data_IF_852135565396
#
_entry.id   IF_852135565396
#
_cell.length_a   1.000
_cell.length_b   1.000
_cell.length_c   1.000
_cell.angle_alpha   90.00
_cell.angle_beta   90.00
_cell.angle_gamma   90.00
#
_symmetry.space_group_name_H-M   'P 1'
#
loop_
_entity.id
_entity.type
_entity.pdbx_description
1 polymer ?
#
# COMPACT_ATOMS: atom_id res chain seq x y z
N UNK A 1 22.51 65.74 -12.36
CA UNK A 1 20.84 65.17 -11.90
C UNK A 1 20.94 64.03 -12.14
N UNK A 2 21.73 62.77 -11.65
CA UNK A 2 21.54 61.37 -12.77
C UNK A 2 20.62 60.66 -11.83
N UNK A 3 19.22 60.21 -12.44
CA UNK A 3 18.61 59.45 -12.01
C UNK A 3 18.65 57.96 -11.75
N UNK A 4 19.03 57.20 -11.09
CA UNK A 4 18.76 55.88 -11.28
C UNK A 4 18.16 54.82 -11.52
N UNK A 5 17.35 53.91 -12.03
CA UNK A 5 16.55 53.45 -12.43
C UNK A 5 16.41 51.90 -11.67
N UNK A 6 16.24 51.68 -10.49
CA UNK A 6 16.22 50.39 -9.74
C UNK A 6 15.37 48.96 -10.76
N UNK A 7 16.09 48.81 -11.49
CA UNK A 7 15.19 47.46 -12.15
C UNK A 7 14.89 46.32 -10.79
N UNK A 8 14.04 46.14 -10.26
CA UNK A 8 13.54 44.99 -9.67
C UNK A 8 13.41 43.72 -10.08
N UNK A 9 13.70 42.60 -10.70
CA UNK A 9 13.41 41.48 -11.34
C UNK A 9 13.26 40.25 -9.98
N UNK A 10 11.65 40.62 -10.24
CA UNK A 10 10.94 39.55 -9.54
C UNK A 10 11.20 37.80 -10.16
N UNK A 11 12.31 37.15 -9.77
CA UNK A 11 11.96 36.10 -9.81
C UNK A 11 10.81 34.91 -9.32
N UNK A 12 10.28 34.72 -10.26
CA UNK A 12 8.96 33.39 -9.92
C UNK A 12 9.52 32.53 -9.52
N UNK A 13 9.69 31.98 -8.24
CA UNK A 13 10.14 30.70 -7.75
C UNK A 13 8.85 29.87 -8.19
N UNK A 14 8.83 29.26 -9.16
CA UNK A 14 7.57 28.12 -9.51
C UNK A 14 8.01 26.92 -8.23
N UNK A 15 7.48 27.01 -7.80
CA UNK A 15 7.73 25.48 -6.46
C UNK A 15 6.18 24.77 -7.21
N UNK A 16 7.03 23.78 -7.88
CA UNK A 16 6.07 22.61 -8.72
C UNK A 16 5.89 21.91 -7.42
N UNK A 17 4.51 21.63 -7.23
CA UNK A 17 4.01 20.48 -6.27
C UNK A 17 4.06 18.81 -7.43
N UNK A 18 5.04 18.26 -6.67
CA UNK A 18 5.32 17.28 -7.32
C UNK A 18 4.05 16.39 -6.82
N UNK A 19 2.84 16.29 -7.26
CA UNK A 19 1.23 15.22 -6.75
C UNK A 19 2.12 14.08 -6.69
N UNK A 20 2.54 13.34 -5.39
CA UNK A 20 2.66 11.79 -5.47
C UNK A 20 1.68 11.44 -5.56
N UNK A 21 1.43 10.47 -6.94
CA UNK A 21 0.35 9.49 -7.07
C UNK A 21 0.53 8.45 -6.30
N UNK A 22 -0.53 8.56 -5.53
CA UNK A 22 -1.00 7.64 -4.22
C UNK A 22 -1.57 6.37 -4.91
N UNK A 23 -1.49 5.13 -4.60
CA UNK A 23 -1.99 4.09 -5.46
C UNK A 23 -3.15 4.01 -4.48
N UNK A 24 -4.75 4.40 -4.92
CA UNK A 24 -5.50 3.48 -3.85
C UNK A 24 -5.79 2.37 -4.44
N UNK A 25 -6.47 1.92 -3.31
CA UNK A 25 -7.12 0.62 -3.16
C UNK A 25 -8.74 0.03 -3.94
N UNK A 26 -9.10 -0.75 -4.30
CA UNK A 26 -10.70 -0.97 -5.08
C UNK A 26 -10.47 -2.45 -4.65
N UNK A 27 -11.89 -2.62 -5.11
CA UNK A 27 -12.20 -4.37 -5.40
C UNK A 27 -12.87 -3.87 -6.91
N UNK A 28 -12.80 -4.76 -7.63
CA UNK A 28 -13.67 -5.05 -8.56
C UNK A 28 -14.41 -5.44 -8.75
N UNK A 29 -15.81 -4.58 -9.20
CA UNK A 29 -17.32 -4.57 -9.07
C UNK A 29 -17.70 -4.82 -10.29
N UNK A 30 -18.36 -5.44 -10.97
CA UNK A 30 -18.97 -5.39 -12.43
C UNK A 30 -19.92 -6.41 -12.30
N UNK A 31 -21.31 -6.41 -13.09
CA UNK A 31 -22.22 -7.30 -13.58
C UNK A 31 -22.06 -8.25 -13.82
N UNK A 32 -21.23 -8.15 -14.75
CA UNK A 32 -20.68 -9.60 -15.68
C UNK A 32 -20.18 -10.04 -14.80
N UNK A 33 -19.62 -10.23 -13.68
CA UNK A 33 -19.22 -11.32 -12.82
C UNK A 33 -17.14 -10.84 -12.96
N UNK A 34 -16.78 -9.90 -13.66
CA UNK A 34 -15.25 -9.36 -14.00
C UNK A 34 -15.27 -8.72 -14.68
N UNK A 35 -13.88 -8.11 -15.01
CA UNK A 35 -13.69 -6.58 -15.47
C UNK A 35 -12.33 -7.10 -16.78
N UNK A 36 -12.15 -6.70 -17.84
CA UNK A 36 -11.08 -6.37 -18.95
C UNK A 36 -10.04 -6.26 -18.63
N UNK A 37 -8.69 -6.51 -18.28
CA UNK A 37 -7.96 -5.94 -18.14
C UNK A 37 -7.16 -5.73 -19.69
N UNK A 38 -6.32 -4.67 -19.77
CA UNK A 38 -6.41 -4.19 -21.03
C UNK A 38 -4.71 -3.43 -21.31
N UNK A 39 -4.22 -3.95 -22.60
CA UNK A 39 -3.03 -3.59 -22.36
C UNK A 39 -2.38 -1.56 -22.62
N UNK A 40 -3.37 -0.83 -23.30
CA UNK A 40 -3.36 0.76 -23.19
C UNK A 40 -4.59 0.84 -22.51
N UNK A 41 -4.85 2.11 -21.87
CA UNK A 41 -5.89 3.18 -21.41
C UNK A 41 -7.30 3.36 -22.48
N UNK A 42 -8.24 2.39 -23.19
CA UNK A 42 -8.83 2.51 -24.27
C UNK A 42 -9.59 1.37 -24.47
N UNK A 43 -10.55 1.52 -24.55
CA UNK A 43 -11.78 0.97 -25.04
C UNK A 43 -11.49 -0.25 -26.11
N UNK A 44 -10.52 0.53 -27.16
CA UNK A 44 -10.44 -0.21 -28.29
C UNK A 44 -9.22 -1.12 -28.18
N UNK A 45 -8.14 -1.43 -26.90
CA UNK A 45 -7.24 -1.92 -27.15
C UNK A 45 -7.82 -3.20 -26.38
N UNK A 46 -6.34 -3.80 -27.04
CA UNK A 46 -6.23 -5.33 -26.64
C UNK A 46 -6.56 -5.85 -24.92
N UNK A 47 -7.59 -6.86 -24.89
CA UNK A 47 -7.78 -7.44 -23.74
C UNK A 47 -6.43 -8.36 -23.24
N UNK A 48 -6.20 -8.23 -22.49
CA UNK A 48 -4.40 -8.80 -22.33
C UNK A 48 -5.42 -10.35 -21.22
N UNK A 49 -5.90 -10.05 -19.90
CA UNK A 49 -6.89 -11.12 -19.32
C UNK A 49 -8.10 -10.02 -18.66
N UNK A 50 -8.40 -11.03 -17.51
CA UNK A 50 -9.33 -10.96 -16.54
C UNK A 50 -9.06 -10.91 -15.21
N UNK A 51 -9.96 -9.69 -14.02
CA UNK A 51 -10.11 -9.63 -13.51
C UNK A 51 -11.49 -9.99 -12.50
N UNK A 52 -11.48 -11.10 -11.57
CA UNK A 52 -12.99 -10.85 -11.14
C UNK A 52 -13.08 -10.34 -9.95
N UNK A 53 -14.62 -10.09 -9.78
CA UNK A 53 -15.29 -9.43 -7.99
C UNK A 53 -14.64 -9.94 -7.28
N UNK A 54 -14.52 -9.11 -6.84
CA UNK A 54 -14.26 -9.22 -5.04
C UNK A 54 -12.46 -9.58 -5.27
N UNK A 55 -11.95 -8.85 -6.46
CA UNK A 55 -10.59 -9.24 -6.31
C UNK A 55 -9.84 -7.86 -5.53
N UNK A 56 -8.94 -7.54 -5.06
CA UNK A 56 -8.83 -6.40 -4.80
C UNK A 56 -7.22 -6.07 -5.67
N UNK A 57 -7.66 -4.77 -5.73
CA UNK A 57 -6.49 -4.18 -6.35
C UNK A 57 -5.94 -3.11 -6.02
N UNK A 58 -4.29 -2.27 -6.28
CA UNK A 58 -4.15 -1.11 -6.21
C UNK A 58 -4.07 -0.30 -7.63
N UNK A 59 -5.08 1.15 -7.27
CA UNK A 59 -4.86 1.68 -8.74
C UNK A 59 -4.08 2.78 -8.86
N UNK A 60 -3.56 3.16 -9.83
CA UNK A 60 -2.70 4.27 -10.12
C UNK A 60 -3.27 5.05 -10.97
N UNK A 61 -3.89 6.37 -10.62
CA UNK A 61 -4.26 7.26 -11.42
C UNK A 61 -3.56 8.06 -12.10
N UNK A 62 -3.53 8.55 -13.54
CA UNK A 62 -3.16 9.26 -14.23
C UNK A 62 -3.74 10.43 -14.74
N UNK A 63 -3.99 11.09 -15.07
CA UNK A 63 -5.09 12.78 -15.27
C UNK A 63 -5.13 12.15 -17.27
N UNK A 64 -3.42 11.83 -17.47
CA UNK A 64 -4.03 10.81 -18.87
C UNK A 64 -4.49 9.82 -19.18
N UNK A 65 -5.26 8.93 -18.36
CA UNK A 65 -5.71 8.06 -18.92
C UNK A 65 -7.01 7.72 -19.23
N UNK A 66 -7.72 8.79 -19.05
CA UNK A 66 -9.17 8.99 -19.52
C UNK A 66 -10.14 8.12 -18.99
N UNK A 67 -10.21 7.70 -17.68
CA UNK A 67 -10.84 7.39 -16.64
C UNK A 67 -10.77 5.80 -16.51
N UNK A 68 -9.47 5.69 -16.84
CA UNK A 68 -8.90 3.75 -16.81
C UNK A 68 -7.78 4.49 -15.30
N UNK A 69 -7.65 3.48 -15.00
CA UNK A 69 -6.53 2.99 -13.88
C UNK A 69 -6.00 1.76 -14.16
N UNK A 70 -4.24 1.93 -14.23
CA UNK A 70 -3.47 0.95 -14.34
C UNK A 70 -3.37 0.30 -12.98
N UNK A 71 -4.07 -0.68 -12.42
CA UNK A 71 -3.84 -1.86 -11.82
C UNK A 71 -2.96 -3.10 -11.88
N UNK A 72 -2.31 -3.05 -9.95
CA UNK A 72 -1.57 -4.20 -9.87
C UNK A 72 -2.48 -5.27 -8.55
N UNK A 73 -2.56 -6.42 -9.27
CA UNK A 73 -3.24 -7.35 -8.46
C UNK A 73 -2.51 -8.27 -8.25
N UNK A 74 -2.91 -8.84 -6.61
CA UNK A 74 -2.10 -10.06 -6.01
C UNK A 74 -1.57 -11.67 -6.80
N UNK A 75 -2.32 -11.60 -7.65
CA UNK A 75 -2.15 -12.48 -8.75
C UNK A 75 -1.20 -11.84 -9.70
N UNK A 76 -0.34 -10.70 -9.89
CA UNK A 76 0.47 -10.55 -10.75
C UNK A 76 0.08 -9.58 -11.78
N UNK A 77 -1.34 -9.34 -12.16
CA UNK A 77 -2.28 -9.12 -13.52
C UNK A 77 -1.61 -7.46 -13.15
N UNK A 78 -1.47 -6.97 -14.14
CA UNK A 78 -1.10 -5.23 -14.20
C UNK A 78 -1.57 -4.96 -15.41
N UNK A 79 -1.96 -4.11 -15.23
CA UNK A 79 -2.72 -3.56 -16.75
C UNK A 79 -4.17 -2.24 -16.22
N UNK A 80 -4.88 -2.35 -17.37
CA UNK A 80 -5.55 -1.12 -17.57
C UNK A 80 -6.85 -1.46 -17.69
N UNK A 81 -7.87 -1.04 -16.58
CA UNK A 81 -9.01 -1.36 -16.22
C UNK A 81 -10.24 -0.23 -16.20
N UNK A 82 -11.26 -0.17 -16.72
CA UNK A 82 -12.15 1.50 -16.59
C UNK A 82 -12.68 1.47 -14.80
N UNK A 83 -12.15 2.47 -15.01
CA UNK A 83 -12.19 3.06 -13.49
C UNK A 83 -14.06 3.05 -12.57
N UNK A 84 -14.66 2.99 -13.08
CA UNK A 84 -16.18 2.67 -12.50
C UNK A 84 -16.23 0.95 -12.33
N UNK A 85 -15.47 0.02 -12.62
CA UNK A 85 -15.43 -1.46 -12.15
C UNK A 85 -14.88 -1.71 -11.21
N UNK A 86 -14.23 -0.73 -10.43
CA UNK A 86 -13.63 -0.61 -8.76
C UNK A 86 -14.14 0.17 -8.30
N UNK A 87 -14.40 -0.54 -7.16
CA UNK A 87 -14.92 -0.03 -5.83
C UNK A 87 -13.52 0.23 -4.59
N UNK A 88 -14.28 1.37 -4.47
CA UNK A 88 -12.75 2.30 -3.33
C UNK A 88 -13.70 2.15 -2.30
N UNK A 89 -13.70 1.03 -1.48
CA UNK A 89 -14.58 0.34 -0.63
C UNK A 89 -15.90 1.64 -0.12
N UNK A 90 -16.73 1.37 -1.15
CA UNK A 90 -17.86 2.53 -1.07
C UNK A 90 -18.55 1.84 -0.32
N UNK A 91 -19.44 2.68 0.75
CA UNK A 91 -20.25 1.88 1.73
C UNK A 91 -19.02 1.15 3.13
N UNK A 92 -18.44 1.07 3.14
CA UNK A 92 -17.34 1.15 4.02
C UNK A 92 -17.18 2.16 5.00
N UNK A 93 -17.00 1.67 6.36
CA UNK A 93 -16.45 2.87 7.24
C UNK A 93 -15.16 3.14 7.40
N UNK A 94 -14.61 4.07 6.42
CA UNK A 94 -12.96 4.25 7.20
C UNK A 94 -12.45 4.76 8.33
N UNK A 95 -11.70 3.85 8.93
CA UNK A 95 -11.08 3.81 10.12
C UNK A 95 -10.22 5.09 10.25
N UNK A 96 -9.91 5.75 11.23
CA UNK A 96 -9.13 7.33 10.79
C UNK A 96 -7.79 6.89 11.63
N UNK A 97 -6.51 6.93 11.53
CA UNK A 97 -5.42 7.68 12.26
C UNK A 97 -5.94 8.74 13.16
N UNK A 98 -5.35 7.71 14.86
CA UNK A 98 -5.79 8.80 15.80
C UNK A 98 -4.26 9.27 16.39
N UNK A 99 -3.20 8.46 16.64
CA UNK A 99 -1.88 8.77 17.18
C UNK A 99 -1.13 7.90 16.16
N UNK A 100 0.52 8.10 16.00
CA UNK A 100 1.25 7.20 15.72
C UNK A 100 2.69 7.71 15.93
N UNK A 101 3.61 6.99 16.06
CA UNK A 101 5.07 6.94 16.38
C UNK A 101 6.16 6.31 15.63
N UNK A 102 7.15 5.95 15.24
CA UNK A 102 7.97 5.31 14.70
C UNK A 102 7.94 3.55 14.51
N UNK A 103 6.73 3.01 15.94
CA UNK A 103 7.26 1.40 16.13
C UNK A 103 5.40 1.18 16.67
N UNK A 104 4.63 2.13 16.33
CA UNK A 104 3.31 1.66 16.26
C UNK A 104 2.57 3.04 15.86
N UNK A 105 1.23 2.64 14.76
CA UNK A 105 0.35 3.92 15.11
C UNK A 105 -1.23 2.96 15.33
N UNK A 106 -2.20 4.35 15.89
CA UNK A 106 -3.42 3.49 16.08
C UNK A 106 -3.98 3.96 15.44
N UNK A 107 -5.14 3.50 15.03
CA UNK A 107 -6.19 4.02 13.88
C UNK A 107 -7.67 3.62 14.90
N UNK A 108 -8.71 4.44 15.17
CA UNK A 108 -9.17 4.56 15.52
C UNK A 108 -11.12 5.14 15.20
N UNK A 109 -11.78 4.40 15.04
CA UNK A 109 -13.18 5.11 15.46
C UNK A 109 -14.47 4.61 16.44
N UNK A 110 -14.94 5.02 16.72
CA UNK A 110 -16.29 4.53 17.83
C UNK A 110 -16.45 2.88 18.24
N UNK A 111 -16.18 2.17 17.51
CA UNK A 111 -16.51 0.86 17.87
C UNK A 111 -15.20 -0.02 17.78
N UNK A 112 -14.13 0.25 17.24
CA UNK A 112 -13.17 -0.60 16.10
C UNK A 112 -11.93 0.40 16.60
N UNK A 113 -10.90 -0.46 16.74
CA UNK A 113 -9.36 0.27 17.47
C UNK A 113 -8.41 -0.76 16.71
N UNK A 114 -7.84 -0.12 15.67
CA UNK A 114 -6.41 -1.05 15.12
C UNK A 114 -5.37 -0.92 15.71
N UNK A 115 -4.53 -1.27 16.18
CA UNK A 115 -3.20 -0.95 16.48
C UNK A 115 -1.97 -1.77 16.02
N UNK A 116 -1.57 -1.10 15.08
CA UNK A 116 0.04 -1.25 14.27
C UNK A 116 1.01 -1.54 14.85
N UNK A 117 1.98 -2.28 15.05
CA UNK A 117 3.10 -2.56 15.87
C UNK A 117 4.15 -2.63 14.74
N UNK A 118 5.10 -1.96 14.76
CA UNK A 118 6.68 -2.52 14.09
C UNK A 118 8.01 -2.55 15.21
N UNK A 119 8.52 -3.32 14.64
CA UNK A 119 9.90 -3.16 15.67
C UNK A 119 11.18 -2.99 14.53
N UNK A 120 12.46 -3.10 14.80
CA UNK A 120 13.55 -2.73 14.30
C UNK A 120 13.90 -4.61 13.33
N UNK A 121 14.08 -4.10 12.34
CA UNK A 121 14.45 -5.73 11.24
C UNK A 121 15.54 -6.20 11.86
N UNK A 122 15.29 -7.81 11.22
CA UNK A 122 16.18 -8.67 11.90
C UNK A 122 16.60 -8.57 10.92
N UNK A 123 18.70 -8.62 10.75
CA UNK A 123 19.53 -8.46 9.62
C UNK A 123 20.38 -9.70 9.48
N UNK A 124 20.01 -10.58 10.64
CA UNK A 124 21.07 -11.96 10.65
C UNK A 124 20.39 -12.90 9.23
N UNK A 125 21.95 -13.09 8.36
CA UNK A 125 22.13 -13.59 6.80
C UNK A 125 21.69 -15.10 7.22
N UNK A 126 21.83 -15.51 8.29
CA UNK A 126 21.58 -17.17 8.42
C UNK A 126 19.77 -17.54 8.07
N UNK A 127 18.74 -16.45 8.36
CA UNK A 127 17.44 -15.99 8.11
C UNK A 127 16.91 -15.97 6.76
N UNK A 128 18.01 -15.78 6.19
CA UNK A 128 17.89 -15.12 4.55
C UNK A 128 18.19 -16.34 3.77
N UNK A 129 17.35 -16.36 2.72
CA UNK A 129 17.62 -17.19 1.42
C UNK A 129 18.01 -16.49 0.18
N UNK A 130 18.73 -16.74 -0.39
CA UNK A 130 18.93 -15.53 -1.95
C UNK A 130 18.26 -17.26 -2.93
N UNK A 131 17.99 -16.38 -4.10
CA UNK A 131 17.37 -16.64 -5.57
C UNK A 131 17.76 -15.83 -6.82
N UNK A 132 18.68 -16.45 -7.58
CA UNK A 132 19.61 -15.44 -8.78
C UNK A 132 20.64 -14.22 -7.82
N UNK A 133 21.11 -14.40 -6.96
CA UNK A 133 22.27 -13.80 -6.20
C UNK A 133 21.02 -12.54 -5.33
N UNK A 134 20.08 -12.46 -5.29
CA UNK A 134 19.36 -11.84 -4.68
C UNK A 134 18.38 -12.35 -3.68
N UNK A 135 18.51 -11.58 -2.28
CA UNK A 135 17.90 -12.82 -1.33
C UNK A 135 16.36 -12.15 -1.45
N UNK A 136 15.64 -13.07 -1.73
CA UNK A 136 13.95 -13.34 -1.59
C UNK A 136 13.77 -13.62 -0.39
N UNK A 137 14.18 -14.51 0.52
CA UNK A 137 12.62 -15.02 1.48
C UNK A 137 13.25 -14.91 2.67
N UNK A 138 12.72 -14.93 4.03
CA UNK A 138 13.07 -14.82 5.37
C UNK A 138 12.02 -15.71 5.93
N UNK A 139 12.63 -16.68 6.64
CA UNK A 139 12.18 -17.66 7.47
C UNK A 139 11.49 -18.76 6.37
N UNK A 140 12.30 -18.78 5.28
CA UNK A 140 10.93 -19.82 4.30
C UNK A 140 10.04 -19.51 3.56
N UNK A 141 9.88 -17.55 3.68
CA UNK A 141 8.62 -16.75 3.67
C UNK A 141 9.25 -16.06 2.67
N UNK A 142 8.65 -15.73 1.06
CA UNK A 142 8.90 -14.72 0.23
C UNK A 142 8.59 -13.45 1.32
N UNK A 143 10.11 -12.65 1.27
CA UNK A 143 9.89 -10.99 1.97
C UNK A 143 9.48 -10.27 0.73
N UNK A 144 9.40 -9.07 1.69
CA UNK A 144 9.19 -7.30 0.66
C UNK A 144 9.72 -6.48 1.57
N UNK A 145 9.71 -5.30 0.67
CA UNK A 145 10.36 -4.33 1.53
C UNK A 145 11.90 -3.61 1.11
N UNK A 146 12.63 -5.11 0.42
CA UNK A 146 14.29 -4.43 -0.33
C UNK A 146 14.48 -4.53 -1.08
N UNK A 147 15.64 -4.46 -2.23
CA UNK A 147 15.64 -4.59 -3.58
C UNK A 147 16.53 -5.22 -3.66
N UNK A 148 16.27 -6.83 -3.41
CA UNK A 148 17.22 -7.64 -3.00
C UNK A 148 18.41 -7.98 -2.23
N UNK A 149 18.54 -7.01 -1.19
CA UNK A 149 19.48 -6.79 -0.52
C UNK A 149 18.85 -7.49 1.14
N UNK A 150 19.56 -7.65 2.08
CA UNK A 150 19.29 -7.41 3.38
C UNK A 150 18.98 -6.61 3.99
N UNK A 151 17.70 -6.28 4.58
CA UNK A 151 17.20 -5.06 5.56
C UNK A 151 18.71 -4.84 6.50
N UNK A 152 18.98 -3.57 6.80
CA UNK A 152 20.15 -3.03 7.82
C UNK A 152 19.42 -2.05 8.62
N UNK A 153 20.06 -1.34 9.32
CA UNK A 153 19.42 -1.01 10.97
C UNK A 153 18.49 0.27 10.60
N UNK A 154 18.33 0.76 9.27
CA UNK A 154 17.37 1.65 8.86
C UNK A 154 15.85 1.00 8.50
N UNK A 155 16.26 -0.17 8.67
CA UNK A 155 14.70 -0.59 8.71
C UNK A 155 13.62 -1.40 9.73
N UNK A 156 12.22 -1.65 9.30
CA UNK A 156 11.92 -1.62 10.57
C UNK A 156 10.92 -3.39 9.71
N UNK A 157 10.87 -3.87 10.34
CA UNK A 157 9.63 -5.08 10.45
C UNK A 157 8.24 -5.03 10.82
N UNK A 158 6.82 -5.22 10.47
CA UNK A 158 5.98 -5.26 10.74
C UNK A 158 6.45 -6.71 11.98
N UNK A 159 5.76 -6.55 13.25
CA UNK A 159 5.72 -7.02 14.81
C UNK A 159 4.15 -8.05 14.42
N UNK A 160 3.13 -6.99 15.03
CA UNK A 160 1.77 -7.41 15.36
C UNK A 160 1.16 -6.51 15.01
N UNK A 161 -0.54 -6.78 14.76
CA UNK A 161 -1.19 -6.50 14.46
C UNK A 161 -2.16 -6.18 15.65
N UNK A 162 -2.84 -5.66 16.14
CA UNK A 162 -4.47 -5.97 17.08
C UNK A 162 -5.78 -5.17 16.62
N UNK A 163 -6.51 -5.61 16.56
CA UNK A 163 -8.12 -5.36 15.93
C UNK A 163 -8.33 -5.33 17.73
N UNK A 164 -9.18 -4.24 17.73
CA UNK A 164 -9.98 -4.56 19.00
C UNK A 164 -11.86 -3.74 18.63
N UNK A 165 -12.79 -5.08 18.53
CA UNK A 165 -13.95 -4.59 18.58
C UNK A 165 -14.86 -4.81 20.11
N UNK A 166 -15.36 -3.56 20.39
CA UNK A 166 -16.44 -4.05 21.44
C UNK A 166 -15.64 -4.82 22.76
N UNK A 167 -15.75 -5.90 23.35
CA UNK A 167 -15.35 -6.51 24.08
C UNK A 167 -14.39 -7.85 23.03
N UNK A 168 -14.46 -7.41 22.05
CA UNK A 168 -13.37 -8.45 21.32
C UNK A 168 -12.23 -8.24 21.06
N UNK A 169 -11.03 -8.79 21.19
CA UNK A 169 -9.67 -8.73 20.61
C UNK A 169 -9.00 -9.89 19.97
N UNK A 170 -8.42 -9.14 18.56
CA UNK A 170 -7.72 -10.32 17.78
C UNK A 170 -6.39 -9.69 17.61
N UNK A 171 -5.83 -10.75 17.39
CA UNK A 171 -3.91 -10.45 17.49
C UNK A 171 -3.60 -10.72 16.10
N UNK A 172 -2.92 -10.36 15.33
CA UNK A 172 -2.52 -11.07 13.86
C UNK A 172 -1.06 -11.16 14.21
N UNK A 173 -0.43 -11.91 14.61
CA UNK A 173 0.74 -12.68 15.10
C UNK A 173 1.97 -12.16 14.29
N UNK A 174 3.26 -12.01 15.11
CA UNK A 174 4.94 -11.75 14.30
C UNK A 174 4.51 -12.89 13.23
N UNK A 175 4.41 -14.29 13.44
CA UNK A 175 5.00 -15.29 12.36
C UNK A 175 4.28 -14.98 10.85
N UNK A 176 2.83 -13.91 10.91
CA UNK A 176 2.27 -13.62 9.74
C UNK A 176 2.46 -12.45 9.08
N UNK A 177 3.15 -11.74 9.72
CA UNK A 177 3.68 -10.41 9.02
C UNK A 177 5.19 -10.59 9.50
N UNK A 178 5.75 -11.16 9.91
CA UNK A 178 7.35 -10.91 9.69
C UNK A 178 8.04 -10.81 8.53
N UNK A 179 7.83 -11.22 7.27
CA UNK A 179 8.16 -11.13 6.06
C UNK A 179 7.76 -9.12 5.62
N UNK A 180 7.23 -8.76 6.30
CA UNK A 180 6.68 -7.07 5.93
C UNK A 180 7.88 -6.45 5.95
N UNK A 181 8.97 -5.82 5.54
CA UNK A 181 10.13 -4.49 5.50
C UNK A 181 9.97 -3.51 5.44
N UNK A 182 10.49 -2.24 5.86
CA UNK A 182 9.98 -0.74 5.08
C UNK A 182 10.67 -0.31 5.98
N UNK A 183 11.31 1.28 5.07
CA UNK A 183 12.08 2.23 5.76
C UNK A 183 11.74 2.13 6.92
N UNK A 184 12.49 3.09 8.16
CA UNK A 184 12.71 3.38 9.18
C UNK A 184 12.00 5.22 9.33
N UNK A 185 12.76 5.94 8.39
CA UNK A 185 11.92 7.06 7.98
C UNK A 185 11.04 7.34 6.88
N UNK A 186 10.51 6.57 6.29
CA UNK A 186 10.01 6.73 4.44
C UNK A 186 11.30 7.18 4.04
N UNK A 187 10.21 6.89 2.33
CA UNK A 187 11.28 6.71 1.22
C UNK A 187 11.73 8.25 1.09
N UNK A 188 11.28 8.96 1.94
CA UNK A 188 11.55 10.67 1.33
C UNK A 188 12.22 11.21 2.75
N UNK A 189 12.26 10.44 3.94
CA UNK A 189 12.69 10.99 5.13
C UNK A 189 11.64 11.86 6.07
N UNK A 190 10.35 11.60 5.58
CA UNK A 190 9.78 12.63 5.90
C UNK A 190 8.65 11.44 7.01
N UNK A 191 6.90 10.78 6.37
CA UNK A 191 6.11 10.71 7.46
C UNK A 191 6.68 8.73 7.70
N UNK A 192 6.21 8.41 8.31
CA UNK A 192 6.49 6.93 9.15
C UNK A 192 5.19 5.99 8.50
N UNK A 193 5.55 5.25 7.70
CA UNK A 193 4.75 4.01 6.54
C UNK A 193 3.91 3.45 7.47
N UNK A 194 4.01 3.56 8.73
CA UNK A 194 2.97 3.00 9.68
C UNK A 194 1.93 4.15 9.65
N UNK A 195 1.89 5.31 9.73
CA UNK A 195 0.49 6.12 9.13
C UNK A 195 0.02 6.28 8.38
N UNK A 196 0.09 5.08 7.07
CA UNK A 196 -0.14 5.17 6.00
C UNK A 196 -1.65 4.23 5.42
N UNK A 197 -1.83 3.48 6.79
CA UNK A 197 -2.38 1.92 6.60
C UNK A 197 -4.02 2.67 6.06
N UNK A 198 -4.51 2.39 4.90
CA UNK A 198 -5.96 2.38 4.86
C UNK A 198 -6.84 1.51 5.99
N UNK A 199 -7.50 1.37 6.81
CA UNK A 199 -8.76 0.90 7.19
C UNK A 199 -9.97 0.85 6.91
N UNK A 200 -10.77 -0.27 6.60
CA UNK A 200 -11.72 -0.07 6.43
C UNK A 200 -13.02 -1.26 6.92
N UNK A 201 -13.72 -0.81 7.33
CA UNK A 201 -14.95 -1.85 8.35
C UNK A 201 -16.30 -1.80 7.66
N UNK A 202 -17.13 -2.81 7.60
CA UNK A 202 -17.88 -3.19 7.19
C UNK A 202 -18.43 -5.04 7.69
N UNK A 203 -19.64 -4.47 8.47
CA UNK A 203 -20.80 -6.00 8.80
C UNK A 203 -19.51 -7.45 9.35
N UNK A 204 -18.32 -7.03 10.54
CA UNK A 204 -17.24 -7.36 11.01
C UNK A 204 -16.34 -7.94 9.87
N UNK A 205 -15.75 -7.07 9.09
CA UNK A 205 -15.23 -7.45 7.86
C UNK A 205 -14.08 -6.23 8.04
N UNK A 206 -13.11 -6.32 8.10
CA UNK A 206 -12.28 -5.31 8.28
C UNK A 206 -11.28 -5.36 6.87
N UNK A 207 -11.22 -4.49 6.72
CA UNK A 207 -9.43 -4.50 5.50
C UNK A 207 -8.49 -3.63 5.49
N UNK A 208 -7.47 -3.88 5.95
CA UNK A 208 -6.47 -3.23 6.55
C UNK A 208 -5.12 -3.13 5.21
N UNK A 209 -5.00 -2.23 4.59
CA UNK A 209 -4.47 -2.19 3.43
C UNK A 209 -3.05 -1.21 3.52
N UNK A 210 -1.52 -1.21 3.14
CA UNK A 210 -1.30 -0.19 2.89
C UNK A 210 -0.38 -0.35 1.59
N UNK A 211 0.38 0.52 1.14
CA UNK A 211 1.41 0.53 -0.07
C UNK A 211 2.81 1.27 0.39
N UNK A 212 4.04 -0.26 0.84
CA UNK A 212 5.52 0.08 1.41
C UNK A 212 6.15 0.64 0.55
N UNK A 213 7.27 1.53 1.09
CA UNK A 213 7.92 1.96 -0.09
C UNK A 213 7.83 2.71 -1.44
N UNK A 214 6.48 3.64 -1.36
CA UNK A 214 6.06 3.74 -2.39
C UNK A 214 7.08 4.97 -3.35
N UNK A 215 6.77 5.10 -4.17
CA UNK A 215 7.63 5.67 -5.38
C UNK A 215 9.30 4.44 -5.45
N UNK A 216 9.28 3.75 -4.62
CA UNK A 216 10.89 3.13 -4.54
C UNK A 216 11.10 2.06 -5.46
N UNK A 217 11.71 1.37 -5.58
CA UNK A 217 11.71 -0.11 -6.68
C UNK A 217 11.66 -1.05 -5.79
N UNK A 218 11.88 -0.85 -4.40
CA UNK A 218 11.00 -1.96 -3.52
C UNK A 218 9.48 -2.28 -2.94
N UNK A 219 8.25 -0.99 -3.63
CA UNK A 219 7.43 -0.80 -3.19
C UNK A 219 6.40 -1.84 -3.41
N UNK A 220 5.77 -2.27 -2.41
CA UNK A 220 4.92 -3.31 -2.40
C UNK A 220 3.64 -3.12 -1.63
N UNK A 221 2.66 -3.63 -1.81
CA UNK A 221 1.17 -3.60 -1.28
C UNK A 221 0.95 -4.79 -0.15
N UNK A 222 0.32 -4.43 0.73
CA UNK A 222 -0.17 -5.69 1.59
C UNK A 222 -1.84 -5.18 1.63
N UNK A 223 -2.66 -6.67 1.87
CA UNK A 223 -3.93 -6.99 1.94
C UNK A 223 -4.06 -7.26 3.66
N UNK A 224 -4.87 -7.44 4.39
CA UNK A 224 -5.05 -7.71 5.37
C UNK A 224 -6.40 -8.04 5.08
N UNK A 225 -7.20 -9.28 5.61
CA UNK A 225 -8.20 -9.21 5.82
C UNK A 225 -8.97 -10.00 6.94
N UNK A 226 -9.75 -9.03 7.76
CA UNK A 226 -10.16 -9.62 8.74
C UNK A 226 -11.67 -9.71 8.59
N UNK A 227 -12.49 -11.12 8.82
CA UNK A 227 -13.67 -11.24 8.78
C UNK A 227 -14.08 -12.09 10.31
N UNK A 228 -15.14 -11.85 11.06
CA UNK A 228 -15.39 -12.25 12.03
C UNK A 228 -14.61 -12.45 13.13
N UNK A 229 -13.09 -12.00 13.59
CA UNK A 229 -12.61 -12.32 14.31
C UNK A 229 -11.24 -13.08 13.65
N UNK A 230 -10.91 -13.80 12.72
CA UNK A 230 -10.42 -14.29 11.88
C UNK A 230 -9.90 -13.56 10.15
N UNK A 231 -8.24 -14.04 10.16
CA UNK A 231 -7.66 -13.53 9.47
C UNK A 231 -8.17 -14.56 8.39
N UNK A 232 -8.77 -14.26 7.31
CA UNK A 232 -9.55 -14.92 5.95
C UNK A 232 -8.24 -14.49 4.93
N UNK A 233 -7.53 -13.23 4.84
CA UNK A 233 -6.45 -12.70 3.69
C UNK A 233 -5.49 -12.56 4.34
N UNK A 234 -4.11 -12.70 3.88
CA UNK A 234 -2.68 -12.19 4.21
C UNK A 234 -1.94 -11.98 2.74
N UNK A 235 -2.41 -11.04 2.14
CA UNK A 235 -1.69 -11.05 0.52
C UNK A 235 -0.41 -9.90 0.71
N UNK A 236 0.28 -9.82 -0.50
CA UNK A 236 1.28 -8.90 -0.80
C UNK A 236 1.73 -9.26 -2.24
N UNK A 237 2.27 -7.96 -2.69
CA UNK A 237 2.63 -8.36 -4.32
C UNK A 237 3.84 -7.03 -4.08
N UNK A 238 4.47 -7.13 -5.27
CA UNK A 238 5.23 -6.04 -5.87
C UNK A 238 4.36 -4.98 -6.77
N UNK A 239 4.15 -3.34 -6.41
CA UNK A 239 3.66 -2.61 -7.23
C UNK A 239 5.37 -2.71 -8.95
N UNK A 240 4.48 -3.09 -9.55
CA UNK A 240 5.21 -2.41 -11.01
C UNK A 240 4.67 -1.03 -11.36
N UNK A 241 5.68 -0.19 -11.83
CA UNK A 241 5.61 1.34 -12.14
C UNK A 241 5.98 1.18 -13.70
#
# INVERSE_FOLDING_TARGET
MTKYLKFIVFTSFMIGFIETSYADFGFIQDKDGYVNVRENPSLSSKVTTKLNNNEIVSCVMDEETNNFCLVNASNGVTGFVYRNRINNFSGYTSIKLSQYSREKAVYNDKNIIVEVYAKKAISDPKLYKTFKDEYKYFNDKKFFGTDGSLPDNNFLQLDKIIVKEKDNRMEISRIELEQYFFPKDGVDGGRNELADFKIYYLNNNIYILNTFNNGGAAAYNIVLNVKNGKVVANKAWKVEI
#
